data_IF_754128762330
#
_entry.id   IF_754128762330
#
_cell.length_a   1.000
_cell.length_b   1.000
_cell.length_c   1.000
_cell.angle_alpha   90.00
_cell.angle_beta   90.00
_cell.angle_gamma   90.00
#
_symmetry.space_group_name_H-M   'P 1'
#
loop_
_entity.id
_entity.type
_entity.pdbx_description
1 polymer ?
#
# COMPACT_ATOMS: atom_id res chain seq x y z
N UNK A 1 -0.01 -20.00 19.59
CA UNK A 1 0.47 -21.27 19.33
C UNK A 1 0.90 -21.05 18.00
N UNK A 2 2.15 -21.69 17.25
CA UNK A 2 2.35 -21.47 16.01
C UNK A 2 2.01 -23.28 15.85
N UNK A 3 1.85 -23.23 14.38
CA UNK A 3 2.00 -24.38 13.66
C UNK A 3 3.49 -24.88 13.83
N UNK A 4 3.34 -26.77 13.84
CA UNK A 4 4.35 -27.07 13.79
C UNK A 4 5.33 -26.90 12.96
N UNK A 5 7.05 -26.54 13.29
CA UNK A 5 8.19 -25.79 12.47
C UNK A 5 7.93 -26.73 11.03
N UNK A 6 8.49 -28.17 11.65
CA UNK A 6 8.60 -29.06 10.59
C UNK A 6 7.68 -29.09 9.48
N UNK A 7 6.21 -29.43 9.49
CA UNK A 7 5.20 -29.05 8.45
C UNK A 7 5.16 -27.82 7.96
N UNK A 8 5.21 -27.03 8.61
CA UNK A 8 4.91 -25.41 8.24
C UNK A 8 5.94 -25.33 7.15
N UNK A 9 7.61 -25.39 6.99
CA UNK A 9 8.45 -25.30 6.46
C UNK A 9 8.26 -26.60 5.03
N UNK A 10 7.60 -27.87 5.23
CA UNK A 10 7.57 -28.06 4.11
C UNK A 10 6.57 -27.66 3.23
N UNK A 11 5.61 -26.59 3.59
CA UNK A 11 4.24 -26.08 2.80
C UNK A 11 5.09 -25.23 2.30
N UNK A 12 5.91 -24.18 3.25
CA UNK A 12 5.63 -22.70 2.49
C UNK A 12 7.75 -22.82 1.86
N UNK A 13 8.41 -24.07 1.76
CA UNK A 13 9.64 -24.02 1.80
C UNK A 13 10.67 -23.72 2.46
N UNK A 14 12.25 -24.11 3.19
CA UNK A 14 12.97 -24.19 3.60
C UNK A 14 13.87 -22.45 3.39
N UNK A 15 13.97 -22.64 2.05
CA UNK A 15 15.05 -20.89 1.77
C UNK A 15 13.69 -20.08 2.37
N UNK A 16 12.91 -20.06 1.81
CA UNK A 16 11.62 -18.63 2.31
C UNK A 16 11.38 -18.84 3.76
N UNK A 17 11.45 -19.54 5.29
CA UNK A 17 11.56 -19.54 6.21
C UNK A 17 12.83 -19.30 6.95
N UNK A 18 13.96 -19.96 5.94
CA UNK A 18 15.44 -19.25 6.09
C UNK A 18 15.51 -17.40 6.28
N UNK A 19 15.23 -17.56 5.30
CA UNK A 19 15.07 -15.45 4.70
C UNK A 19 14.37 -14.98 6.29
N UNK A 20 13.44 -15.63 7.07
CA UNK A 20 12.98 -14.89 8.29
C UNK A 20 13.93 -15.23 9.30
N UNK A 21 14.40 -16.53 9.78
CA UNK A 21 14.99 -16.62 10.60
C UNK A 21 16.34 -16.02 10.33
N UNK A 22 17.05 -15.83 9.30
CA UNK A 22 18.33 -14.65 9.08
C UNK A 22 18.38 -13.50 9.20
N UNK A 23 17.11 -12.35 8.83
CA UNK A 23 17.29 -11.27 8.71
C UNK A 23 16.50 -10.97 10.26
N UNK A 24 16.00 -11.61 10.86
CA UNK A 24 14.74 -11.35 12.16
C UNK A 24 16.18 -11.95 13.10
N UNK A 25 16.82 -13.10 13.23
CA UNK A 25 18.02 -13.40 14.24
C UNK A 25 16.96 -14.21 15.03
N UNK A 26 15.92 -15.17 14.56
CA UNK A 26 15.54 -15.72 15.47
C UNK A 26 14.93 -17.84 15.10
N UNK A 27 14.83 -18.14 16.10
CA UNK A 27 14.57 -19.92 15.78
C UNK A 27 13.07 -19.53 14.93
N UNK A 28 12.41 -21.34 14.44
CA UNK A 28 12.07 -21.56 13.67
C UNK A 28 10.74 -20.93 13.97
N UNK A 29 9.85 -21.27 14.99
CA UNK A 29 8.72 -21.18 15.38
C UNK A 29 8.15 -19.31 15.23
N UNK A 30 9.23 -18.79 15.92
CA UNK A 30 9.41 -17.35 15.55
C UNK A 30 9.09 -16.62 14.75
N UNK A 31 9.78 -17.63 13.49
CA UNK A 31 10.14 -16.85 11.80
C UNK A 31 8.82 -17.24 11.45
N UNK A 32 8.00 -18.53 12.19
CA UNK A 32 6.60 -18.73 11.37
C UNK A 32 5.48 -17.95 11.78
N UNK A 33 5.73 -17.23 12.84
CA UNK A 33 4.85 -15.74 13.77
C UNK A 33 4.91 -15.04 12.74
N UNK A 34 6.11 -14.53 12.63
CA UNK A 34 6.77 -13.42 11.41
C UNK A 34 6.55 -13.58 10.19
N UNK A 35 6.41 -14.93 9.60
CA UNK A 35 5.80 -15.24 8.18
C UNK A 35 3.89 -14.97 8.33
N UNK A 36 3.45 -15.26 9.58
CA UNK A 36 1.84 -15.01 9.62
C UNK A 36 1.67 -13.30 9.54
N UNK A 37 2.56 -12.76 10.04
CA UNK A 37 2.33 -11.39 10.52
C UNK A 37 2.35 -10.62 9.10
N UNK A 38 3.75 -11.21 8.11
CA UNK A 38 3.92 -10.51 7.12
C UNK A 38 2.12 -10.98 5.69
N UNK A 39 1.57 -12.11 6.20
CA UNK A 39 0.55 -12.22 5.91
C UNK A 39 -0.45 -10.86 6.11
N UNK A 40 -0.99 -10.90 7.14
CA UNK A 40 -1.34 -10.21 7.92
C UNK A 40 -1.57 -8.69 7.02
N UNK A 41 0.17 -8.05 7.21
CA UNK A 41 0.30 -6.69 6.77
C UNK A 41 -0.21 -6.80 5.49
N UNK A 42 0.07 -8.03 4.56
CA UNK A 42 0.06 -7.77 2.88
C UNK A 42 -1.66 -7.62 2.85
N UNK A 43 -2.15 -8.01 3.64
CA UNK A 43 -3.40 -8.29 3.80
C UNK A 43 -4.43 -6.46 3.56
N UNK A 44 -4.09 -6.15 4.70
CA UNK A 44 -4.07 -4.61 5.16
C UNK A 44 -3.37 -3.59 4.39
N UNK A 45 -2.72 -3.50 4.23
CA UNK A 45 -1.67 -2.54 2.91
C UNK A 45 -2.39 -2.86 1.40
N UNK A 46 -3.11 -4.02 0.93
CA UNK A 46 -3.47 -4.00 -0.43
C UNK A 46 -4.66 -3.27 -0.09
N UNK A 47 -5.61 -3.41 1.18
CA UNK A 47 -7.23 -2.67 1.09
C UNK A 47 -6.63 -0.32 1.07
N UNK A 48 -5.51 -0.65 1.55
CA UNK A 48 -4.82 0.71 1.59
C UNK A 48 -4.76 0.82 0.05
N UNK A 49 -3.35 0.54 -0.81
CA UNK A 49 -3.37 0.71 -2.15
C UNK A 49 -4.67 0.05 -3.24
N UNK A 50 -5.19 -0.74 -2.84
CA UNK A 50 -6.85 -0.55 -3.51
C UNK A 50 -7.61 0.82 -3.62
N UNK A 51 -8.21 1.31 -2.80
CA UNK A 51 -8.18 2.73 -2.56
C UNK A 51 -7.34 3.85 -3.23
N UNK A 52 -6.18 3.63 -3.14
CA UNK A 52 -5.52 4.27 -3.71
C UNK A 52 -4.96 4.60 -5.21
N UNK A 53 -5.04 3.22 -5.63
CA UNK A 53 -4.85 2.72 -6.91
C UNK A 53 -6.40 3.08 -8.10
N UNK A 54 -7.60 3.03 -7.40
CA UNK A 54 -9.10 3.42 -7.84
C UNK A 54 -8.63 5.03 -7.73
N UNK A 55 -8.05 5.72 -6.64
CA UNK A 55 -9.10 6.88 -6.57
C UNK A 55 -7.62 7.22 -7.85
N UNK A 56 -6.61 7.27 -7.88
CA UNK A 56 -5.47 7.77 -8.66
C UNK A 56 -6.16 7.64 -10.23
N UNK A 57 -6.47 5.93 -10.82
CA UNK A 57 -6.76 5.67 -12.37
C UNK A 57 -7.84 6.95 -12.50
N UNK A 58 -9.10 6.41 -11.43
CA UNK A 58 -10.13 7.85 -12.01
C UNK A 58 -9.65 9.04 -11.90
N UNK A 59 -8.91 9.65 -11.26
CA UNK A 59 -8.50 11.13 -11.47
C UNK A 59 -7.82 11.70 -12.36
N UNK A 60 -6.63 10.71 -12.92
CA UNK A 60 -5.80 10.61 -14.20
C UNK A 60 -7.34 10.52 -15.38
N UNK A 61 -7.76 9.64 -15.22
CA UNK A 61 -9.11 9.28 -16.52
C UNK A 61 -10.03 10.07 -16.63
N UNK A 62 -10.28 10.69 -15.40
CA UNK A 62 -11.42 12.41 -15.41
C UNK A 62 -10.61 13.34 -16.16
N UNK A 63 -9.23 13.63 -16.05
CA UNK A 63 -8.36 14.83 -16.47
C UNK A 63 -8.52 14.60 -17.62
N UNK A 64 -7.79 14.07 -18.01
CA UNK A 64 -7.69 13.43 -18.97
C UNK A 64 -8.91 13.18 -20.59
N UNK A 65 -9.67 12.70 -20.58
CA UNK A 65 -10.82 12.66 -20.94
C UNK A 65 -11.47 14.47 -20.98
N UNK A 66 -11.40 15.16 -19.73
CA UNK A 66 -11.85 16.61 -19.65
C UNK A 66 -11.15 17.26 -20.96
N UNK A 67 -9.95 16.98 -21.13
CA UNK A 67 -9.15 17.69 -21.58
C UNK A 67 -9.08 17.38 -23.17
N UNK A 68 -9.00 16.25 -23.23
CA UNK A 68 -8.97 15.34 -24.49
C UNK A 68 -10.55 15.93 -25.25
N UNK A 69 -11.54 15.69 -24.75
CA UNK A 69 -13.09 16.32 -25.32
C UNK A 69 -13.30 17.73 -25.07
N UNK A 70 -12.52 18.70 -24.21
CA UNK A 70 -12.52 19.87 -24.10
C UNK A 70 -13.52 20.76 -23.08
N UNK A 71 -13.75 19.64 -21.95
CA UNK A 71 -14.99 19.86 -20.64
C UNK A 71 -16.42 19.26 -21.28
N UNK A 72 -16.31 18.56 -22.46
CA UNK A 72 -17.59 17.86 -22.27
C UNK A 72 -17.44 16.70 -21.93
N UNK A 73 -16.81 15.46 -21.73
CA UNK A 73 -17.24 14.42 -20.82
C UNK A 73 -16.00 14.18 -20.00
N UNK A 74 -16.31 13.49 -18.99
CA UNK A 74 -15.39 13.11 -17.81
C UNK A 74 -15.04 11.60 -18.34
N UNK A 75 -15.69 11.00 -19.42
CA UNK A 75 -15.23 9.56 -19.82
C UNK A 75 -15.06 9.58 -21.10
N UNK A 76 -14.12 9.33 -21.82
CA UNK A 76 -13.51 8.94 -22.81
C UNK A 76 -12.57 8.65 -23.04
N UNK A 77 -12.11 7.46 -24.76
CA UNK A 77 -10.89 7.28 -25.01
C UNK A 77 -10.34 7.93 -25.51
N UNK A 78 -9.35 8.91 -24.71
CA UNK A 78 -8.62 9.62 -24.66
C UNK A 78 -7.46 9.67 -24.87
N UNK A 79 -7.01 8.06 -24.98
CA UNK A 79 -5.88 7.14 -25.88
C UNK A 79 -6.10 7.04 -27.32
N UNK A 80 -7.05 7.08 -27.49
CA UNK A 80 -6.87 6.90 -29.16
C UNK A 80 -6.73 8.75 -29.80
N UNK A 81 -7.58 9.38 -28.86
CA UNK A 81 -6.63 10.96 -29.92
C UNK A 81 -5.54 11.56 -28.94
N UNK A 82 -5.07 11.08 -28.16
CA UNK A 82 -3.37 11.10 -27.93
C UNK A 82 -1.96 10.19 -28.41
N UNK A 83 -2.90 8.96 -28.87
CA UNK A 83 -1.96 8.01 -29.19
C UNK A 83 -0.80 8.08 -30.33
N UNK A 84 -0.40 9.14 -31.03
CA UNK A 84 0.69 9.65 -31.18
C UNK A 84 1.57 9.75 -29.94
N UNK A 85 1.00 10.71 -28.87
CA UNK A 85 1.99 11.04 -27.86
C UNK A 85 2.43 10.13 -26.70
N UNK A 86 1.31 8.96 -27.15
CA UNK A 86 2.09 8.18 -25.95
C UNK A 86 2.74 6.88 -26.47
N UNK A 87 3.64 6.70 -25.03
CA UNK A 87 4.55 5.56 -25.35
C UNK A 87 4.10 4.11 -26.03
N UNK A 88 4.55 3.19 -26.86
CA UNK A 88 4.38 2.57 -27.67
C UNK A 88 3.54 1.27 -26.24
N UNK A 89 4.11 1.21 -25.64
CA UNK A 89 4.11 -0.22 -24.36
C UNK A 89 2.78 0.62 -23.82
N UNK A 90 2.39 1.55 -23.84
CA UNK A 90 1.22 2.38 -23.04
C UNK A 90 -0.05 2.29 -23.98
N UNK A 91 0.04 2.14 -25.33
CA UNK A 91 -0.76 1.91 -26.78
C UNK A 91 -0.72 0.17 -26.45
N UNK A 92 0.10 -0.30 -26.50
CA UNK A 92 -0.21 -2.11 -26.71
C UNK A 92 -0.95 -2.43 -25.37
N UNK A 93 -0.81 -2.03 -24.06
CA UNK A 93 -1.42 -2.34 -22.94
C UNK A 93 -2.99 -2.33 -22.95
N UNK A 94 -3.52 -1.05 -23.60
CA UNK A 94 -4.68 -0.82 -24.56
C UNK A 94 -5.22 -1.45 -25.19
N UNK A 95 -4.68 -1.84 -26.61
CA UNK A 95 -4.66 -3.32 -27.12
C UNK A 95 -5.01 -4.09 -26.82
N UNK A 96 -4.08 -4.47 -26.10
CA UNK A 96 -4.02 -6.35 -24.82
C UNK A 96 -5.62 -6.33 -24.47
N UNK A 97 -5.96 -5.14 -23.98
CA UNK A 97 -7.35 -5.08 -23.02
C UNK A 97 -8.61 -5.04 -24.02
N UNK A 98 -8.17 -4.50 -25.43
CA UNK A 98 -9.73 -4.96 -26.42
C UNK A 98 -9.25 -6.17 -27.55
N UNK A 99 -8.17 -6.65 -27.23
CA UNK A 99 -8.25 -8.21 -28.13
C UNK A 99 -8.38 -9.06 -27.33
N UNK A 100 -8.39 -8.72 -25.79
CA UNK A 100 -8.73 -10.26 -24.71
C UNK A 100 -10.72 -10.39 -24.97
N UNK A 101 -11.15 -9.11 -25.46
CA UNK A 101 -12.80 -9.37 -25.62
C UNK A 101 -13.16 -8.87 -27.61
N UNK A 102 -12.84 -9.67 -28.35
CA UNK A 102 -12.64 -9.10 -29.40
C UNK A 102 -13.95 -8.43 -29.89
N UNK A 103 -15.06 -9.24 -29.66
CA UNK A 103 -16.39 -9.43 -30.10
C UNK A 103 -17.15 -8.29 -29.27
N UNK A 104 -16.17 -6.92 -28.57
CA UNK A 104 -17.48 -6.45 -27.60
C UNK A 104 -16.86 -4.80 -28.02
N UNK A 105 -17.29 -3.84 -27.79
CA UNK A 105 -16.59 -2.51 -28.01
C UNK A 105 -16.65 -1.97 -26.45
N UNK A 106 -15.64 -1.94 -25.42
CA UNK A 106 -15.87 -1.61 -24.50
C UNK A 106 -15.60 -0.40 -23.92
N UNK A 107 -16.70 0.27 -23.35
CA UNK A 107 -16.42 1.79 -23.31
C UNK A 107 -14.96 1.78 -22.25
N UNK A 108 -15.00 3.59 -22.34
CA UNK A 108 -13.42 3.77 -21.75
C UNK A 108 -13.79 3.54 -20.19
N UNK A 109 -14.62 3.47 -19.26
CA UNK A 109 -14.67 3.33 -17.95
C UNK A 109 -14.16 1.79 -17.71
N UNK A 110 -15.02 0.75 -18.64
CA UNK A 110 -14.61 -0.54 -18.97
C UNK A 110 -12.89 -0.98 -19.23
N UNK A 111 -12.21 -0.17 -19.74
CA UNK A 111 -10.58 -0.15 -20.49
C UNK A 111 -10.15 0.30 -19.12
N UNK A 112 -10.34 1.13 -18.65
CA UNK A 112 -10.00 1.63 -17.33
C UNK A 112 -9.74 1.07 -16.00
N UNK A 113 -10.87 0.13 -15.82
CA UNK A 113 -11.13 -1.11 -14.83
C UNK A 113 -10.14 -2.59 -14.99
N UNK A 114 -10.09 -3.09 -16.41
CA UNK A 114 -8.86 -3.61 -16.45
C UNK A 114 -7.88 -3.40 -16.67
N UNK A 115 -7.40 -1.61 -16.61
CA UNK A 115 -5.78 -1.93 -16.53
C UNK A 115 -5.35 -1.99 -15.10
N UNK A 116 -3.95 -2.78 -15.15
CA UNK A 116 -3.21 -2.96 -13.64
C UNK A 116 -2.73 -1.64 -13.67
N UNK A 117 -2.86 -1.39 -12.23
CA UNK A 117 -1.92 -0.60 -11.21
C UNK A 117 -1.14 0.44 -12.54
N UNK A 118 0.23 -0.68 -12.53
CA UNK A 118 1.58 -0.44 -13.49
C UNK A 118 1.28 0.55 -14.40
N UNK A 119 0.02 0.87 -14.99
CA UNK A 119 -0.36 1.37 -15.79
C UNK A 119 -0.36 2.91 -15.56
N UNK A 120 -0.74 2.92 -13.99
CA UNK A 120 -1.17 4.36 -14.05
C UNK A 120 -0.10 5.57 -13.26
N UNK A 121 1.00 4.71 -12.64
CA UNK A 121 1.85 5.71 -12.51
C UNK A 121 2.61 6.36 -13.61
N UNK A 122 2.54 5.32 -14.62
CA UNK A 122 3.62 5.42 -15.89
C UNK A 122 2.89 6.44 -16.75
N UNK A 123 1.47 6.61 -16.81
CA UNK A 123 0.38 7.62 -17.45
C UNK A 123 1.46 8.96 -16.74
N UNK A 124 0.69 9.01 -15.20
CA UNK A 124 1.17 10.34 -14.31
C UNK A 124 2.62 10.77 -14.37
N UNK A 125 3.49 9.85 -14.99
CA UNK A 125 4.83 10.38 -15.00
C UNK A 125 4.84 11.15 -16.38
N UNK A 126 4.67 10.74 -17.47
CA UNK A 126 4.64 11.37 -19.19
C UNK A 126 3.77 12.90 -18.29
N UNK A 127 2.07 12.14 -17.82
CA UNK A 127 1.52 13.82 -17.85
C UNK A 127 2.64 14.69 -17.11
N UNK A 128 3.33 14.53 -16.07
CA UNK A 128 3.96 15.17 -14.96
C UNK A 128 5.18 16.10 -16.24
N UNK A 129 5.80 15.31 -17.64
CA UNK A 129 6.93 15.92 -18.05
C UNK A 129 5.93 16.65 -19.82
N UNK A 130 5.09 15.82 -20.17
CA UNK A 130 4.32 16.37 -21.52
C UNK A 130 3.36 17.49 -21.27
N UNK A 131 2.46 17.48 -19.88
CA UNK A 131 1.51 17.86 -19.80
C UNK A 131 1.10 18.48 -18.33
N UNK A 132 2.44 19.04 -17.96
CA UNK A 132 2.55 19.56 -16.34
C UNK A 132 1.10 20.01 -15.58
N UNK A 133 1.12 21.37 -16.34
CA UNK A 133 -0.84 21.78 -16.20
C UNK A 133 -1.64 20.81 -15.80
N UNK A 134 -1.81 20.04 -15.89
CA UNK A 134 -2.89 18.69 -15.18
C UNK A 134 -2.57 18.44 -14.07
N UNK A 135 -1.16 17.98 -13.17
CA UNK A 135 -0.92 17.89 -12.42
C UNK A 135 -1.23 18.49 -11.25
N UNK A 136 -1.63 19.98 -10.93
CA UNK A 136 -2.50 20.74 -9.79
C UNK A 136 -4.22 19.87 -10.24
N UNK A 137 -4.75 19.25 -11.27
CA UNK A 137 -6.10 19.13 -11.33
C UNK A 137 -6.00 17.36 -10.98
N UNK A 138 -4.75 16.66 -10.84
CA UNK A 138 -5.31 15.34 -11.12
C UNK A 138 -4.69 15.18 -9.58
N UNK A 139 -3.94 15.97 -9.11
CA UNK A 139 -3.50 15.64 -7.34
C UNK A 139 -3.35 17.84 -6.79
N UNK A 140 -5.35 17.76 -6.80
CA UNK A 140 -5.52 18.84 -6.28
C UNK A 140 -4.88 19.63 -4.80
N UNK A 141 -4.82 18.74 -3.55
CA UNK A 141 -4.52 18.77 -2.31
C UNK A 141 -2.91 18.48 -2.60
N UNK A 142 -2.46 18.26 -3.40
CA UNK A 142 -0.78 17.83 -3.02
C UNK A 142 -0.46 19.54 -2.88
N UNK A 143 0.64 19.30 -1.89
CA UNK A 143 2.00 20.66 -2.19
C UNK A 143 1.86 21.07 -2.71
N UNK A 144 2.47 20.67 -3.58
CA UNK A 144 3.01 21.30 -5.35
C UNK A 144 2.15 21.55 -6.10
N UNK A 145 0.27 21.61 -5.42
CA UNK A 145 -0.74 21.94 -6.14
C UNK A 145 -1.12 22.83 -5.45
N UNK A 146 -0.50 23.97 -4.33
CA UNK A 146 -1.26 25.03 -3.55
C UNK A 146 -0.70 26.20 -4.33
N UNK A 147 -1.65 27.33 -4.61
CA UNK A 147 -1.20 28.27 -5.25
C UNK A 147 -0.18 28.99 -4.78
N UNK A 148 0.82 29.48 -5.53
CA UNK A 148 2.26 30.21 -5.01
C UNK A 148 2.99 29.18 -4.22
N UNK A 149 2.84 27.93 -4.07
CA UNK A 149 4.10 26.95 -4.05
C UNK A 149 4.94 27.03 -4.01
N UNK A 150 6.05 26.84 -3.52
CA UNK A 150 7.17 26.93 -3.60
C UNK A 150 8.20 25.99 -2.74
N UNK A 151 8.44 24.41 -3.43
CA UNK A 151 8.71 24.28 -4.81
C UNK A 151 6.82 24.12 -5.25
N UNK A 152 6.55 23.94 -6.66
CA UNK A 152 5.49 23.59 -7.54
C UNK A 152 5.64 22.52 -8.65
N UNK A 153 5.08 22.11 -8.78
CA UNK A 153 4.72 21.27 -10.09
C UNK A 153 5.80 21.22 -11.39
N UNK A 154 6.47 22.87 -11.56
CA UNK A 154 7.29 23.02 -12.41
C UNK A 154 8.50 22.97 -12.35
N UNK A 155 9.14 22.96 -11.16
CA UNK A 155 9.97 22.53 -10.58
C UNK A 155 10.52 21.04 -11.00
N UNK A 156 11.63 20.70 -11.88
CA UNK A 156 11.76 19.17 -12.37
C UNK A 156 11.79 18.55 -11.15
N UNK A 157 12.49 18.66 -10.18
CA UNK A 157 12.97 17.63 -9.47
C UNK A 157 12.14 17.65 -8.02
N UNK A 158 11.12 18.39 -7.49
CA UNK A 158 10.31 18.75 -6.99
C UNK A 158 8.73 17.69 -7.66
N UNK A 159 8.83 17.78 -9.18
CA UNK A 159 7.77 17.20 -9.54
C UNK A 159 8.25 15.40 -9.42
N UNK A 160 9.46 14.78 -9.77
CA UNK A 160 10.62 13.75 -9.83
C UNK A 160 10.18 13.11 -8.21
N UNK A 161 9.85 13.85 -7.19
CA UNK A 161 10.47 13.09 -6.08
C UNK A 161 8.94 12.82 -5.87
N UNK A 162 7.76 13.74 -6.16
CA UNK A 162 6.31 13.27 -6.16
C UNK A 162 5.96 12.23 -6.60
N UNK A 163 6.85 12.11 -7.86
CA UNK A 163 7.01 10.67 -8.69
C UNK A 163 6.73 9.24 -8.40
N UNK A 164 8.52 9.44 -7.58
CA UNK A 164 9.21 8.46 -7.19
C UNK A 164 8.61 7.69 -5.56
N UNK A 165 7.57 8.69 -4.97
CA UNK A 165 6.81 7.98 -4.08
C UNK A 165 5.77 7.38 -4.41
N UNK A 166 4.82 7.67 -6.11
CA UNK A 166 3.85 6.78 -6.15
C UNK A 166 4.85 5.36 -6.74
N UNK A 167 5.95 5.57 -7.37
CA UNK A 167 6.37 4.70 -7.81
C UNK A 167 6.59 3.59 -6.52
N UNK A 168 6.79 3.83 -5.64
CA UNK A 168 7.61 3.29 -4.04
C UNK A 168 6.08 2.73 -3.92
N UNK A 169 4.80 3.21 -3.80
CA UNK A 169 3.54 2.54 -3.48
C UNK A 169 3.47 1.17 -4.72
N UNK A 170 3.82 1.70 -6.26
CA UNK A 170 3.28 0.37 -7.04
C UNK A 170 4.97 -0.60 -7.01
N UNK A 171 5.89 -0.66 -6.65
CA UNK A 171 6.91 -1.80 -6.22
C UNK A 171 6.13 -2.44 -4.74
N UNK A 172 5.51 -1.95 -3.77
CA UNK A 172 4.70 -2.49 -2.47
C UNK A 172 3.69 -3.16 -3.04
N UNK A 173 2.94 -2.73 -4.00
CA UNK A 173 1.78 -3.33 -4.69
C UNK A 173 2.24 -4.56 -5.32
N UNK A 174 3.38 -4.74 -6.03
CA UNK A 174 3.81 -5.74 -6.89
C UNK A 174 4.96 -6.60 -5.68
N UNK A 175 4.99 -6.25 -4.41
CA UNK A 175 5.43 -7.44 -3.49
C UNK A 175 4.79 -8.16 -2.79
N UNK A 176 3.44 -7.31 -2.88
CA UNK A 176 2.13 -8.08 -2.38
C UNK A 176 1.72 -9.32 -3.57
N UNK A 177 1.36 -8.53 -4.68
CA UNK A 177 0.99 -9.52 -5.87
C UNK A 177 2.18 -10.77 -5.86
N UNK A 178 3.56 -10.40 -6.04
CA UNK A 178 4.41 -11.83 -6.01
C UNK A 178 4.44 -12.87 -4.80
N UNK A 179 3.70 -12.33 -3.41
CA UNK A 179 3.93 -13.17 -2.34
C UNK A 179 5.15 -12.42 -1.60
N UNK A 180 5.84 -11.63 -1.92
CA UNK A 180 7.23 -11.26 -1.22
C UNK A 180 6.84 -10.78 0.12
N UNK A 181 8.03 -10.56 0.58
CA UNK A 181 8.27 -10.39 2.61
C UNK A 181 8.07 -8.79 2.32
N UNK A 182 7.65 -7.67 2.81
CA UNK A 182 7.47 -6.19 2.68
C UNK A 182 8.49 -5.74 3.60
N UNK A 183 8.50 -6.68 4.78
CA UNK A 183 9.99 -5.59 5.50
C UNK A 183 11.79 -5.90 5.04
N UNK A 184 11.56 -6.37 3.42
CA UNK A 184 12.42 -6.03 3.42
C UNK A 184 12.94 -5.15 2.51
N UNK A 185 12.98 -3.79 3.36
CA UNK A 185 12.87 -2.81 2.39
C UNK A 185 14.32 -2.35 1.66
N UNK A 186 14.80 -1.86 0.42
CA UNK A 186 15.98 -1.56 -0.37
C UNK A 186 16.32 0.09 0.57
N UNK A 187 17.55 0.44 -0.16
CA UNK A 187 17.71 1.95 0.07
C UNK A 187 16.77 2.07 -0.78
N UNK A 188 16.13 3.23 -0.50
CA UNK A 188 15.85 4.97 -1.33
C UNK A 188 16.55 5.55 -1.73
N UNK A 189 16.53 6.43 -2.89
CA UNK A 189 17.48 7.13 -3.60
C UNK A 189 16.74 8.45 -3.89
N UNK A 190 16.69 9.42 -3.51
CA UNK A 190 16.45 10.59 -4.49
C UNK A 190 17.06 11.05 -5.75
N UNK A 191 16.44 10.48 -6.91
CA UNK A 191 16.58 10.35 -8.17
C UNK A 191 16.82 11.79 -9.01
N UNK A 192 16.23 12.50 -7.66
CA UNK A 192 15.67 14.18 -8.84
C UNK A 192 16.79 15.16 -9.02
N UNK A 193 17.78 15.06 -8.23
CA UNK A 193 19.23 16.03 -8.58
C UNK A 193 19.15 15.48 -9.95
N UNK A 194 19.67 17.01 -10.87
CA UNK A 194 20.10 16.82 -12.23
C UNK A 194 21.49 16.49 -12.14
N UNK A 195 22.34 15.73 -13.20
CA UNK A 195 23.53 15.53 -13.29
C UNK A 195 24.17 16.89 -13.07
N UNK A 196 25.82 17.22 -12.79
CA UNK A 196 26.23 15.89 -11.95
C UNK A 196 26.25 15.59 -10.67
N UNK A 197 25.16 15.88 -10.31
CA UNK A 197 24.91 16.06 -8.55
C UNK A 197 24.53 14.30 -8.12
N UNK A 198 25.12 13.54 -7.78
CA UNK A 198 24.60 12.57 -7.85
C UNK A 198 23.51 12.45 -6.58
N UNK A 199 22.34 10.69 -6.90
CA UNK A 199 21.22 10.61 -6.22
C UNK A 199 21.95 10.56 -4.59
N UNK A 200 20.75 11.17 -3.56
CA UNK A 200 21.35 11.20 -2.40
C UNK A 200 20.44 10.19 -1.63
N UNK A 201 20.99 9.39 -0.46
CA UNK A 201 20.28 8.56 0.39
C UNK A 201 19.16 9.23 0.54
N UNK A 202 18.31 8.82 0.63
CA UNK A 202 16.46 8.94 1.60
C UNK A 202 16.61 8.48 2.92
N UNK A 203 16.53 6.79 2.27
CA UNK A 203 16.81 6.07 3.87
C UNK A 203 17.09 5.00 3.60
N UNK A 204 17.70 4.98 4.13
CA UNK A 204 18.63 2.71 4.34
C UNK A 204 17.40 1.64 4.15
N UNK A 205 18.15 0.81 3.69
CA UNK A 205 17.63 -0.60 3.89
C UNK A 205 17.54 -0.66 4.99
N UNK A 206 16.03 -1.78 5.62
CA UNK A 206 15.81 -2.10 6.64
C UNK A 206 16.69 -3.66 7.22
N UNK A 207 17.53 -3.72 8.21
CA UNK A 207 18.28 -5.23 8.63
C UNK A 207 17.76 -5.33 9.71
N UNK A 208 17.03 -4.62 10.50
CA UNK A 208 16.74 -5.27 11.88
C UNK A 208 15.18 -4.73 12.35
N UNK A 209 14.73 -5.37 13.11
CA UNK A 209 13.46 -5.08 13.66
C UNK A 209 13.22 -3.58 13.81
N UNK A 210 14.20 -2.59 14.43
CA UNK A 210 14.05 -0.90 14.61
C UNK A 210 13.79 -0.61 13.38
N UNK A 211 14.65 -0.76 12.20
CA UNK A 211 14.70 -0.13 10.90
C UNK A 211 13.78 -0.40 9.78
N UNK A 212 12.72 -1.70 10.39
CA UNK A 212 12.00 -2.64 9.70
C UNK A 212 11.04 -1.66 9.90
N UNK A 213 10.16 -1.09 11.08
CA UNK A 213 9.21 -0.69 11.87
C UNK A 213 9.38 0.97 11.28
N UNK A 214 10.22 1.36 11.50
CA UNK A 214 10.69 2.72 10.68
C UNK A 214 10.23 2.75 9.28
N UNK A 215 10.71 2.01 8.51
CA UNK A 215 10.61 1.92 6.93
C UNK A 215 8.92 1.97 6.91
N UNK A 216 8.40 1.14 7.55
CA UNK A 216 7.01 0.68 7.79
C UNK A 216 6.36 2.07 7.78
N UNK A 217 6.29 2.91 9.09
CA UNK A 217 6.03 4.04 9.51
C UNK A 217 6.08 5.14 8.17
N UNK A 218 7.15 5.07 7.55
CA UNK A 218 7.68 6.26 6.59
C UNK A 218 6.35 5.88 5.10
N UNK A 219 6.43 4.25 4.77
CA UNK A 219 5.58 4.03 3.89
C UNK A 219 4.38 4.36 4.30
N UNK A 220 3.81 4.20 5.85
CA UNK A 220 2.14 4.97 5.84
C UNK A 220 2.27 6.33 5.68
N UNK A 221 3.16 7.10 5.92
CA UNK A 221 3.30 8.67 5.74
C UNK A 221 3.11 8.60 4.27
N UNK A 222 3.68 8.08 3.01
CA UNK A 222 4.05 7.96 1.73
C UNK A 222 2.61 7.82 1.67
N UNK A 223 2.05 6.89 1.94
CA UNK A 223 0.60 6.28 1.24
C UNK A 223 -0.74 7.48 2.17
N UNK A 224 -0.63 8.01 3.09
CA UNK A 224 -1.35 8.86 3.84
C UNK A 224 -1.43 10.58 3.22
N UNK A 225 -0.04 10.68 2.66
CA UNK A 225 0.14 11.53 1.96
C UNK A 225 -0.12 11.60 0.20
N UNK A 226 -0.21 10.83 -0.36
CA UNK A 226 -0.10 10.12 -1.91
C UNK A 226 -2.21 10.26 -1.90
N UNK A 227 -3.10 9.75 -0.58
CA UNK A 227 -4.16 9.70 -0.72
C UNK A 227 -4.70 11.12 -0.58
N UNK A 228 -3.89 11.88 0.59
CA UNK A 228 -4.61 12.85 1.19
C UNK A 228 -4.52 14.16 0.15
N UNK A 229 -3.22 13.78 -1.52
CA UNK A 229 -2.88 14.75 -2.44
C UNK A 229 -4.15 14.54 -3.28
N UNK A 230 -5.54 13.24 -3.60
CA UNK A 230 -6.16 13.09 -4.25
C UNK A 230 -7.40 13.16 -3.72
N UNK A 231 -7.96 12.87 -1.92
CA UNK A 231 -8.91 13.12 -1.41
C UNK A 231 -8.88 13.14 0.31
N UNK A 232 -8.24 14.54 0.71
CA UNK A 232 -8.43 14.64 1.95
C UNK A 232 -9.58 13.98 2.76
N UNK A 233 -10.87 13.71 2.05
CA UNK A 233 -11.82 13.22 2.58
C UNK A 233 -11.67 11.80 3.22
N UNK A 234 -11.18 11.16 1.49
CA UNK A 234 -10.85 9.72 1.85
C UNK A 234 -9.72 9.14 2.68
N UNK A 235 -8.83 10.38 2.69
CA UNK A 235 -7.66 10.03 3.84
C UNK A 235 -8.49 9.98 4.96
N UNK A 236 -9.49 11.11 5.33
CA UNK A 236 -9.62 11.52 6.94
C UNK A 236 -10.96 9.70 7.06
N UNK A 237 -11.61 9.68 6.30
CA UNK A 237 -12.43 8.40 6.57
C UNK A 237 -11.31 7.40 6.49
N UNK A 238 -10.60 6.83 6.04
CA UNK A 238 -9.28 5.60 5.95
C UNK A 238 -8.57 5.64 7.33
N UNK A 239 -8.57 6.44 7.39
CA UNK A 239 -7.41 7.10 9.17
C UNK A 239 -8.41 7.27 10.40
N UNK A 240 -9.90 7.17 10.20
CA UNK A 240 -10.39 6.64 11.26
C UNK A 240 -11.09 5.34 11.22
N UNK A 241 -10.82 4.51 10.47
CA UNK A 241 -11.42 2.98 9.97
C UNK A 241 -10.74 2.07 10.94
N UNK A 242 -11.54 1.42 11.12
CA UNK A 242 -11.11 0.01 12.47
C UNK A 242 -10.15 -1.04 11.64
N UNK A 243 -9.71 -0.68 10.46
CA UNK A 243 -8.86 -1.73 9.97
C UNK A 243 -7.01 -0.90 9.75
N UNK A 244 -7.41 0.53 9.67
CA UNK A 244 -6.64 1.27 9.64
C UNK A 244 -5.94 0.78 10.85
N UNK A 245 -6.53 1.29 11.77
CA UNK A 245 -6.29 1.20 13.51
C UNK A 245 -5.51 -0.43 13.68
N UNK A 246 -6.12 -1.49 13.25
CA UNK A 246 -6.01 -2.43 12.80
C UNK A 246 -4.07 -2.88 11.89
N UNK A 247 -3.90 -2.19 11.27
CA UNK A 247 -2.77 -2.01 10.95
C UNK A 247 -1.64 -1.41 11.26
N UNK A 248 -2.05 -0.14 12.00
CA UNK A 248 -1.31 0.77 12.87
C UNK A 248 -0.43 -0.31 13.93
N UNK A 249 -1.90 -1.34 14.63
CA UNK A 249 -1.43 -1.81 15.93
C UNK A 249 -0.35 -3.06 15.36
N UNK A 250 -0.83 -3.60 13.77
CA UNK A 250 0.54 -4.65 13.21
C UNK A 250 1.94 -4.14 13.47
N UNK A 251 2.05 -2.70 12.73
CA UNK A 251 3.24 -2.17 12.73
C UNK A 251 3.83 -1.73 13.69
N UNK A 252 2.83 -2.16 14.91
CA UNK A 252 3.59 -1.35 16.03
C UNK A 252 4.50 -2.47 16.46
N UNK A 253 5.83 -2.31 17.55
CA UNK A 253 6.59 -3.75 18.44
C UNK A 253 5.55 -4.31 18.93
N UNK A 254 4.52 -4.40 19.34
CA UNK A 254 3.47 -4.72 20.25
C UNK A 254 2.85 -5.85 19.22
N UNK A 255 2.23 -5.54 18.44
CA UNK A 255 1.67 -5.88 17.28
C UNK A 255 2.84 -7.05 16.67
N UNK A 256 3.80 -6.90 16.63
CA UNK A 256 4.99 -7.59 15.88
C UNK A 256 5.42 -8.59 16.68
N UNK A 257 5.68 -8.69 17.95
CA UNK A 257 5.92 -8.98 19.31
C UNK A 257 4.32 -9.99 19.42
N UNK A 258 3.08 -9.82 19.51
CA UNK A 258 1.86 -10.72 19.38
C UNK A 258 2.11 -11.77 18.44
N UNK A 259 2.27 -11.57 17.31
CA UNK A 259 2.93 -12.25 16.19
C UNK A 259 3.87 -13.11 16.61
N UNK A 260 5.36 -12.71 16.32
CA UNK A 260 6.62 -13.45 17.00
C UNK A 260 6.53 -14.37 17.81
N UNK A 261 5.50 -14.31 18.74
CA UNK A 261 5.97 -15.48 19.98
C UNK A 261 4.18 -16.11 19.85
N UNK A 262 3.38 -16.00 18.78
CA UNK A 262 2.71 -16.76 18.66
C UNK A 262 1.08 -16.80 19.60
N UNK A 263 0.80 -15.85 19.79
CA UNK A 263 -0.05 -14.73 21.18
C UNK A 263 -0.83 -14.27 19.73
N UNK A 264 -1.03 -14.78 18.53
CA UNK A 264 -1.98 -14.02 17.63
C UNK A 264 -3.38 -14.69 17.56
N UNK A 265 -3.59 -16.44 18.21
CA UNK A 265 -4.30 -17.83 18.44
C UNK A 265 -4.94 -16.94 19.64
N UNK A 266 -6.18 -17.02 19.52
CA UNK A 266 -7.24 -16.83 20.17
C UNK A 266 -7.29 -17.79 21.50
N UNK A 267 -7.38 -17.62 22.80
CA UNK A 267 -7.10 -18.23 24.05
C UNK A 267 -8.39 -19.18 23.77
N UNK A 268 -8.28 -20.62 23.63
CA UNK A 268 -9.44 -21.56 23.82
C UNK A 268 -10.48 -21.55 24.86
N UNK A 269 -9.88 -21.19 26.26
CA UNK A 269 -10.56 -20.88 27.17
C UNK A 269 -11.57 -19.53 26.96
N UNK A 270 -13.03 -19.26 27.43
CA UNK A 270 -13.52 -18.23 27.62
C UNK A 270 -13.86 -17.90 28.87
N UNK A 271 -14.34 -16.53 28.56
CA UNK A 271 -14.16 -15.66 30.08
C UNK A 271 -15.56 -15.13 30.16
N UNK A 272 -16.29 -15.20 31.01
CA UNK A 272 -17.17 -13.81 31.11
C UNK A 272 -16.86 -12.32 31.18
N UNK A 273 -18.31 -11.82 30.39
CA UNK A 273 -17.74 -9.99 30.47
C UNK A 273 -17.24 -9.82 32.38
N UNK A 274 -17.62 -10.43 33.25
CA UNK A 274 -17.39 -9.79 34.26
C UNK A 274 -16.02 -9.71 34.76
N UNK A 275 -15.18 -10.95 34.46
CA UNK A 275 -13.81 -11.76 34.76
C UNK A 275 -13.28 -10.82 33.43
N UNK A 276 -13.88 -10.54 32.41
CA UNK A 276 -12.92 -9.51 31.41
C UNK A 276 -12.74 -8.02 31.99
N UNK A 277 -13.85 -7.53 32.68
CA UNK A 277 -13.56 -6.24 34.13
C UNK A 277 -12.86 -6.47 35.19
N UNK A 278 -12.95 -7.69 35.71
CA UNK A 278 -11.72 -8.23 36.85
C UNK A 278 -10.39 -7.57 36.36
N UNK A 279 -10.32 -8.56 35.04
CA UNK A 279 -8.41 -8.80 34.78
C UNK A 279 -8.40 -8.14 33.85
N UNK A 280 -8.68 -6.68 33.42
CA UNK A 280 -8.79 -6.20 31.87
C UNK A 280 -7.37 -5.77 31.61
N UNK A 281 -6.90 -5.16 32.77
CA UNK A 281 -5.07 -4.60 33.03
C UNK A 281 -4.29 -6.21 32.62
N UNK A 282 -4.33 -7.16 32.97
CA UNK A 282 -3.54 -8.52 32.54
C UNK A 282 -3.93 -8.99 31.73
N UNK A 283 -5.58 -9.14 30.88
CA UNK A 283 -5.44 -9.27 29.10
C UNK A 283 -4.98 -8.50 27.89
N UNK A 284 -4.91 -7.04 28.74
CA UNK A 284 -4.13 -6.74 27.89
C UNK A 284 -3.12 -6.72 28.14
N UNK A 285 -2.56 -6.48 29.20
CA UNK A 285 -0.60 -6.65 29.17
C UNK A 285 -0.12 -8.40 28.46
N UNK A 286 -0.81 -9.60 28.55
CA UNK A 286 -1.17 -10.96 28.17
C UNK A 286 -0.84 -10.69 26.32
N UNK A 287 -1.40 -9.35 25.93
CA UNK A 287 -1.33 -9.19 24.37
C UNK A 287 -2.15 -10.12 23.32
N UNK A 288 -2.36 -11.23 24.24
CA UNK A 288 -3.32 -12.63 23.45
C UNK A 288 -5.01 -11.84 23.37
N UNK A 289 -5.68 -12.33 22.02
CA UNK A 289 -7.27 -12.63 22.44
C UNK A 289 -7.59 -13.52 22.99
N UNK A 290 -8.80 -13.10 23.69
CA UNK A 290 -9.87 -14.19 24.39
C UNK A 290 -11.00 -13.97 23.61
N UNK A 291 -11.60 -15.38 24.27
CA UNK A 291 -13.17 -15.63 23.70
C UNK A 291 -14.53 -14.88 24.91
N UNK A 292 -14.74 -14.66 24.53
CA UNK A 292 -15.68 -14.18 25.33
C UNK A 292 -17.13 -14.78 25.45
N UNK A 293 -17.88 -15.12 26.09
CA UNK A 293 -19.43 -15.93 26.67
C UNK A 293 -20.25 -15.30 27.72
N UNK A 294 -21.40 -15.00 27.22
CA UNK A 294 -22.35 -14.86 28.04
C UNK A 294 -23.24 -15.37 28.37
N UNK A 295 -24.80 -15.72 28.71
CA UNK A 295 -25.90 -15.83 28.47
C UNK A 295 -26.56 -15.45 27.11
N UNK A 296 -26.32 -14.16 26.39
CA UNK A 296 -26.78 -13.84 25.26
C UNK A 296 -26.23 -13.88 24.20
N UNK A 297 -24.95 -14.35 24.50
CA UNK A 297 -23.83 -14.99 23.01
C UNK A 297 -22.40 -14.87 23.32
N UNK A 298 -21.34 -14.58 22.47
CA UNK A 298 -20.42 -14.86 22.61
C UNK A 298 -19.69 -13.85 21.58
N UNK A 299 -18.32 -13.39 21.92
CA UNK A 299 -17.29 -12.43 21.19
C UNK A 299 -15.71 -12.73 21.58
N UNK A 300 -14.79 -11.76 20.74
CA UNK A 300 -13.28 -11.89 20.81
C UNK A 300 -13.33 -10.56 21.03
N UNK A 301 -12.36 -10.36 22.36
CA UNK A 301 -11.59 -9.36 23.25
C UNK A 301 -10.16 -9.36 22.48
N UNK A 302 -10.10 -8.65 21.32
CA UNK A 302 -8.47 -8.48 20.81
C UNK A 302 -7.97 -6.89 21.67
N UNK A 303 -6.96 -7.73 22.47
CA UNK A 303 -5.91 -6.03 22.95
C UNK A 303 -5.32 -5.19 21.94
N UNK A 304 -5.81 -4.32 22.07
CA UNK A 304 -4.86 -3.28 21.34
C UNK A 304 -3.14 -3.02 22.01
#
# INVERSE_FOLDING_TARGET
MHPPAQIFEKIVSKPRLDSYKGYWKVDADKAIGLYIWNGEICAEVSKLLCYFEISLRNSIHRELSLNTTRQVSSSAHWWDTLSPSLKPTTRQRVADVRSAVPHMVLSPDEIVSRLSFGFWPNILSWLAKQRTGLMPKILPAHPLSVPGATPNWWQAPARQRALDEIFELKEVRNRIAHHEPLWKFSDVFDTSPQQPTPPSLVCPASNDEATTLQRFARLLQVYDQAVSSLSPDLHAYIRASSWRARLDFLLSPRGLERYKNGLHVVEPAAITPEELGGQFATLVQQNRPVRLLDVNGGGIFIPA
#
